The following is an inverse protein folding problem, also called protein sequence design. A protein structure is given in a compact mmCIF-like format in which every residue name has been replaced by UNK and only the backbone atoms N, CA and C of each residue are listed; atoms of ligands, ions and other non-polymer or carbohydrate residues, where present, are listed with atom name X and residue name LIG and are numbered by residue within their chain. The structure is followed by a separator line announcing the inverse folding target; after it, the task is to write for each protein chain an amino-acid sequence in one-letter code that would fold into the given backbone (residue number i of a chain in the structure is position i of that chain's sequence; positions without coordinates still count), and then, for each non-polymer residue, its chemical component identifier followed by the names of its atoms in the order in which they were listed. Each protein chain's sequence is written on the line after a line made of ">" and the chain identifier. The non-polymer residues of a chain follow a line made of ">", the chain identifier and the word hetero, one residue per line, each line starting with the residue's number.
data_IF_881074730383
#
_entry.id   IF_881074730383
#
_cell.length_a   1.000
_cell.length_b   1.000
_cell.length_c   1.000
_cell.angle_alpha   90.00
_cell.angle_beta   90.00
_cell.angle_gamma   90.00
#
_symmetry.space_group_name_H-M   'P 1'
#
loop_
_entity.id
_entity.type
_entity.pdbx_description
1 polymer ?
#
# COMPACT_ATOMS: atom_id res chain seq x y z
N UNK A 1 9.89 11.37 -9.18
CA UNK A 1 8.51 10.66 -9.07
C UNK A 1 8.44 9.56 -8.02
N UNK A 2 7.50 9.18 -7.07
CA UNK A 2 7.47 7.74 -6.46
C UNK A 2 6.07 6.99 -7.03
N UNK A 3 6.31 6.01 -7.28
CA UNK A 3 5.61 4.88 -8.11
C UNK A 3 4.86 3.61 -6.96
N UNK A 4 4.20 3.50 -6.47
CA UNK A 4 3.63 2.29 -5.30
C UNK A 4 3.58 0.98 -6.19
N UNK A 5 4.57 0.17 -5.21
CA UNK A 5 4.69 -1.46 -5.88
C UNK A 5 4.33 -2.28 -5.18
N UNK A 6 3.57 -1.96 -4.06
CA UNK A 6 3.17 -2.86 -2.83
C UNK A 6 1.89 -4.09 -3.52
N UNK A 7 1.33 -4.16 -4.41
CA UNK A 7 0.60 -4.71 -4.65
C UNK A 7 1.76 -5.91 -4.85
N UNK A 8 2.46 -6.41 -5.86
CA UNK A 8 3.38 -7.39 -5.42
C UNK A 8 2.97 -7.66 -4.29
N UNK A 9 3.49 -7.57 -3.26
CA UNK A 9 3.81 -7.77 -1.57
C UNK A 9 2.78 -8.23 -0.94
N UNK A 10 1.64 -7.26 -1.37
CA UNK A 10 -0.09 -7.74 -0.93
C UNK A 10 -0.30 -8.97 -1.52
N UNK A 11 -0.20 -9.77 -2.94
CA UNK A 11 -0.86 -10.78 -3.42
C UNK A 11 -0.16 -11.97 -3.22
N UNK A 12 1.30 -11.55 -2.80
CA UNK A 12 2.10 -12.89 -2.69
C UNK A 12 2.14 -13.29 -0.80
N UNK A 13 1.50 -12.25 -0.32
CA UNK A 13 0.96 -12.61 1.42
C UNK A 13 -0.70 -13.01 1.39
N UNK A 14 -1.13 -13.03 0.16
CA UNK A 14 -2.63 -14.00 -0.17
C UNK A 14 -3.47 -12.71 0.82
N UNK A 15 -3.59 -11.42 1.04
CA UNK A 15 -3.95 -10.27 1.35
C UNK A 15 -4.81 -9.19 0.42
N UNK A 16 -6.52 -9.25 0.75
CA UNK A 16 -6.85 -8.59 -0.17
C UNK A 16 -6.45 -7.45 0.35
N UNK A 17 -7.71 -6.38 -0.76
CA UNK A 17 -7.77 -4.93 -0.61
C UNK A 17 -8.05 -4.62 0.77
N UNK A 18 -9.24 -5.11 0.31
CA UNK A 18 -10.16 -5.01 1.84
C UNK A 18 -9.92 -4.99 2.99
N UNK A 19 -8.66 -6.25 2.99
CA UNK A 19 -8.34 -7.03 4.39
C UNK A 19 -7.50 -6.05 4.98
N UNK A 20 -6.47 -5.46 4.00
CA UNK A 20 -5.19 -4.69 4.21
C UNK A 20 -5.85 -3.36 4.69
N UNK A 21 -7.29 -2.65 4.10
CA UNK A 21 -7.68 -1.07 4.38
C UNK A 21 -8.34 -1.44 5.24
N UNK A 22 -8.77 -2.50 6.21
CA UNK A 22 -9.37 -2.93 7.42
C UNK A 22 -8.40 -2.69 8.42
N UNK A 23 -7.03 -3.01 8.13
CA UNK A 23 -6.16 -3.62 9.01
C UNK A 23 -5.54 -2.38 9.39
N UNK A 24 -4.89 -1.99 8.08
CA UNK A 24 -4.40 0.05 7.99
C UNK A 24 -5.36 1.10 8.45
N UNK A 25 -6.75 0.76 8.77
CA UNK A 25 -7.64 1.98 8.91
C UNK A 25 -7.85 2.67 7.76
N UNK A 26 -7.95 2.09 6.15
CA UNK A 26 -8.04 3.68 5.57
C UNK A 26 -8.75 2.69 4.43
N UNK A 27 -9.48 3.32 3.69
CA UNK A 27 -10.36 3.12 2.88
C UNK A 27 -9.67 2.60 2.02
N UNK A 28 -10.52 0.93 1.40
CA UNK A 28 -10.18 0.28 0.29
C UNK A 28 -9.84 1.02 -0.96
N UNK A 29 -10.37 2.14 -0.79
CA UNK A 29 -10.75 2.55 -2.46
C UNK A 29 -9.14 3.93 -2.58
N UNK A 30 -8.40 4.20 -0.76
CA UNK A 30 -7.22 4.73 -1.14
C UNK A 30 -6.44 3.59 -1.62
N UNK A 31 -6.13 2.15 -1.44
CA UNK A 31 -5.30 1.31 -1.82
C UNK A 31 -5.44 1.02 -3.04
N UNK A 32 -6.55 0.85 -3.73
CA UNK A 32 -6.68 0.32 -4.89
C UNK A 32 -6.04 2.07 -6.01
N UNK A 33 -6.69 3.07 -5.37
CA UNK A 33 -5.84 4.59 -6.47
C UNK A 33 -4.35 4.15 -6.89
N UNK A 34 -3.69 3.96 -4.98
CA UNK A 34 -2.15 3.01 -5.33
C UNK A 34 -1.78 2.51 -5.99
N UNK A 35 -2.33 1.48 -6.00
CA UNK A 35 -2.07 -0.07 -7.26
C UNK A 35 -2.38 0.63 -8.30
N UNK A 36 -3.12 1.59 -8.85
CA UNK A 36 -3.81 1.57 -10.20
C UNK A 36 -2.63 2.74 -11.09
N UNK A 37 -1.93 3.31 -9.89
CA UNK A 37 -1.69 4.07 -10.40
C UNK A 37 -2.21 6.07 -10.53
N UNK A 38 -3.48 6.05 -9.52
CA UNK A 38 -4.09 7.44 -9.85
C UNK A 38 -3.80 8.43 -8.76
N UNK A 39 -3.31 7.90 -7.94
CA UNK A 39 -2.90 8.52 -6.69
C UNK A 39 -1.81 7.81 -6.05
N UNK A 40 -0.88 8.57 -5.40
CA UNK A 40 0.74 8.68 -4.82
C UNK A 40 0.59 8.28 -3.06
N UNK A 41 0.94 7.40 -2.86
CA UNK A 41 1.02 7.64 -0.91
C UNK A 41 1.59 8.97 -0.33
N UNK A 42 0.51 9.21 0.44
CA UNK A 42 1.20 10.23 1.75
C UNK A 42 2.25 9.32 2.64
N UNK A 43 3.20 9.68 3.36
CA UNK A 43 4.12 9.28 4.30
C UNK A 43 3.42 8.38 5.50
N UNK A 44 2.32 9.06 5.68
CA UNK A 44 1.93 8.57 7.03
C UNK A 44 0.52 7.63 6.96
N UNK A 45 0.06 7.58 5.58
CA UNK A 45 -0.80 6.47 5.72
C UNK A 45 0.41 5.05 4.85
N UNK A 46 0.73 5.14 4.26
CA UNK A 46 2.07 4.80 3.80
C UNK A 46 2.54 4.12 4.95
N UNK A 47 2.70 3.92 6.09
CA UNK A 47 3.41 3.52 7.65
C UNK A 47 2.49 2.68 7.63
N UNK A 48 1.45 3.32 8.31
CA UNK A 48 0.01 2.64 8.53
C UNK A 48 0.12 1.16 7.67
N UNK A 49 0.05 1.20 6.06
CA UNK A 49 -0.19 0.18 5.42
C UNK A 49 0.95 -1.10 5.63
N UNK A 50 2.05 -0.07 5.55
CA UNK A 50 3.76 -1.12 5.61
C UNK A 50 3.55 -1.89 7.17
N UNK A 51 2.64 -1.16 8.03
CA UNK A 51 2.71 -1.84 9.70
C UNK A 51 1.63 -3.10 9.44
N UNK A 52 0.58 -2.96 8.52
CA UNK A 52 -0.36 -3.89 8.46
C UNK A 52 -0.13 -5.15 7.35
N UNK A 53 1.10 -4.65 6.81
CA UNK A 53 1.61 -5.94 5.93
C UNK A 53 2.94 -6.42 6.52
N UNK A 54 3.14 -5.90 7.80
CA UNK A 54 4.34 -6.09 8.27
C UNK A 54 5.77 -6.04 7.49
N UNK A 55 5.90 -5.09 6.94
CA UNK A 55 7.04 -4.53 5.77
C UNK A 55 7.23 -3.39 6.46
N UNK A 56 8.68 -2.84 5.65
CA UNK A 56 9.02 -1.47 6.17
C UNK A 56 8.59 -0.45 4.32
N UNK A 57 8.06 0.76 5.02
CA UNK A 57 7.47 1.33 4.41
C UNK A 57 8.01 1.72 2.71
N UNK A 58 9.44 1.61 2.86
CA UNK A 58 10.59 1.76 1.57
C UNK A 58 10.30 0.55 0.88
N UNK A 59 9.93 -0.62 1.27
CA UNK A 59 9.65 -1.55 0.43
C UNK A 59 8.63 -1.65 -0.79
N UNK A 60 7.71 -1.01 -0.06
CA UNK A 60 6.06 0.13 -1.13
C UNK A 60 6.14 0.74 -2.40
N UNK A 61 7.65 1.39 -1.91
CA UNK A 61 7.74 2.75 -2.80
C UNK A 61 9.00 2.19 -3.78
N UNK A 62 8.96 3.11 -5.25
CA UNK A 62 9.94 2.72 -6.06
C UNK A 62 10.14 4.24 -6.79
N UNK A 63 11.36 4.75 -6.19
CA UNK A 63 11.59 6.09 -7.21
C UNK A 63 12.12 5.92 -8.40
N UNK A 64 11.45 6.92 -9.48
CA UNK A 64 11.36 6.71 -10.54
C UNK A 64 11.74 8.02 -11.45
#
# INVERSE_FOLDING_TARGET
>A
MVEYIGKKIRTEKRITVRGLAESAQVAPSTISKWENGSAVPDLAVLDLVAKAMEVNPFDLVKFV
#
